data_IF_789236829497
#
_entry.id   IF_789236829497
#
_cell.length_a   1.000
_cell.length_b   1.000
_cell.length_c   1.000
_cell.angle_alpha   90.00
_cell.angle_beta   90.00
_cell.angle_gamma   90.00
#
_symmetry.space_group_name_H-M   'P 1'
#
loop_
_entity.id
_entity.type
_entity.pdbx_description
1 polymer ?
#
# COMPACT_ATOMS: atom_id res chain seq x y z
N UNK A 1 12.94 -25.91 -33.28
CA UNK A 1 13.23 -26.91 -31.86
C UNK A 1 13.79 -27.04 -30.57
N UNK A 2 14.84 -25.76 -31.12
CA UNK A 2 15.55 -25.91 -30.02
C UNK A 2 15.04 -24.54 -29.47
N UNK A 3 14.35 -23.44 -29.55
CA UNK A 3 13.65 -22.78 -28.89
C UNK A 3 12.30 -23.20 -27.84
N UNK A 4 11.70 -24.30 -28.44
CA UNK A 4 10.91 -25.05 -27.32
C UNK A 4 11.50 -25.53 -26.65
N UNK A 5 12.84 -26.08 -26.15
CA UNK A 5 13.15 -26.70 -25.38
C UNK A 5 13.40 -25.61 -24.27
N UNK A 6 14.53 -25.02 -25.14
CA UNK A 6 15.31 -23.55 -23.76
C UNK A 6 13.95 -22.58 -23.01
N UNK A 7 12.96 -22.75 -23.68
CA UNK A 7 11.60 -22.03 -23.07
C UNK A 7 11.23 -22.72 -22.15
N UNK A 8 11.39 -23.90 -21.80
CA UNK A 8 10.60 -25.04 -21.23
C UNK A 8 11.96 -24.94 -20.11
N UNK A 9 12.55 -25.18 -20.34
CA UNK A 9 14.14 -25.38 -19.10
C UNK A 9 13.75 -24.23 -17.90
N UNK A 10 13.64 -22.93 -18.92
CA UNK A 10 13.40 -21.51 -18.09
C UNK A 10 12.50 -21.76 -17.36
N UNK A 11 11.32 -22.00 -18.11
CA UNK A 11 10.17 -22.23 -17.15
C UNK A 11 10.23 -23.07 -15.37
N UNK A 12 11.05 -24.40 -16.04
CA UNK A 12 10.82 -25.13 -14.69
C UNK A 12 11.85 -24.44 -13.62
N UNK A 13 12.80 -23.87 -13.97
CA UNK A 13 13.74 -22.87 -13.63
C UNK A 13 13.22 -21.79 -12.68
N UNK A 14 12.29 -21.13 -13.29
CA UNK A 14 11.30 -20.59 -12.60
C UNK A 14 10.47 -21.06 -11.45
N UNK A 15 9.71 -21.87 -11.83
CA UNK A 15 8.95 -22.81 -10.84
C UNK A 15 9.89 -23.29 -9.58
N UNK A 16 11.06 -23.95 -10.21
CA UNK A 16 11.92 -24.51 -8.43
C UNK A 16 12.25 -23.17 -8.01
N UNK A 17 13.01 -22.32 -8.24
CA UNK A 17 13.12 -21.13 -7.27
C UNK A 17 11.93 -20.39 -7.07
N UNK A 18 10.96 -20.27 -7.08
CA UNK A 18 9.67 -19.67 -6.83
C UNK A 18 9.24 -20.89 -5.65
N UNK A 19 9.54 -21.97 -5.83
CA UNK A 19 9.12 -23.23 -4.66
C UNK A 19 10.27 -23.28 -3.56
N UNK A 20 11.04 -22.69 -3.64
CA UNK A 20 12.40 -22.65 -3.06
C UNK A 20 12.45 -21.45 -1.96
N UNK A 21 11.80 -20.34 -2.23
CA UNK A 21 11.55 -19.45 -1.08
C UNK A 21 10.11 -19.61 -0.07
N UNK A 22 11.42 -19.69 0.76
CA UNK A 22 10.60 -20.17 2.27
C UNK A 22 10.38 -19.19 2.89
N UNK A 23 8.93 -19.59 3.91
CA UNK A 23 8.53 -18.25 4.53
C UNK A 23 9.47 -17.46 5.69
N UNK A 24 8.86 -16.27 5.77
CA UNK A 24 9.88 -14.98 6.81
C UNK A 24 8.44 -15.04 7.85
N UNK A 25 9.29 -14.99 8.82
CA UNK A 25 8.01 -14.36 10.25
C UNK A 25 7.94 -13.25 10.59
N UNK A 26 6.85 -12.75 10.64
CA UNK A 26 6.63 -11.01 10.88
C UNK A 26 6.33 -10.52 12.10
N UNK A 27 7.42 -9.77 12.27
CA UNK A 27 7.58 -9.49 13.94
C UNK A 27 7.18 -7.79 13.94
N UNK A 28 7.00 -7.32 15.25
CA UNK A 28 7.64 -6.04 15.69
C UNK A 28 8.68 -6.01 16.61
N UNK A 29 9.37 -4.42 16.56
CA UNK A 29 10.45 -4.50 17.72
C UNK A 29 10.82 -3.45 18.28
N UNK A 30 10.15 -3.02 19.32
CA UNK A 30 10.20 -1.59 19.91
C UNK A 30 10.84 -1.20 21.07
N UNK A 31 12.02 -0.44 20.40
CA UNK A 31 13.27 -0.12 21.18
C UNK A 31 12.66 1.22 22.17
N UNK A 32 13.60 0.94 23.31
CA UNK A 32 13.17 2.40 24.00
C UNK A 32 14.02 3.59 23.45
N UNK A 33 13.11 4.99 24.00
CA UNK A 33 13.59 6.41 23.38
C UNK A 33 15.18 6.42 24.03
N UNK A 34 15.36 7.64 23.09
CA UNK A 34 16.84 7.86 23.35
C UNK A 34 17.22 8.43 24.81
N UNK A 35 16.46 8.55 25.72
CA UNK A 35 16.60 9.60 27.31
C UNK A 35 17.08 8.41 28.07
N UNK A 36 17.06 6.91 27.58
CA UNK A 36 17.35 5.78 28.94
C UNK A 36 19.16 5.50 28.27
N UNK A 37 19.67 6.21 27.41
CA UNK A 37 20.54 5.39 27.14
C UNK A 37 21.74 6.08 28.19
N UNK A 38 21.56 7.13 28.50
CA UNK A 38 22.57 7.64 29.48
C UNK A 38 22.88 7.07 31.05
N UNK A 39 23.04 6.04 31.01
CA UNK A 39 23.34 5.03 32.22
C UNK A 39 23.50 3.39 32.06
N UNK A 40 24.25 3.25 32.21
CA UNK A 40 25.71 2.10 32.64
C UNK A 40 25.20 0.67 31.85
N UNK A 41 26.78 -0.05 31.39
CA UNK A 41 26.58 -1.18 30.76
C UNK A 41 26.24 -2.27 31.17
N UNK A 42 25.55 -3.25 30.77
CA UNK A 42 25.02 -4.78 31.17
C UNK A 42 23.90 -4.44 31.26
N UNK A 43 22.88 -4.76 30.48
CA UNK A 43 21.90 -5.47 29.99
C UNK A 43 21.32 -5.31 28.60
N UNK A 44 21.70 -5.38 27.93
CA UNK A 44 21.42 -5.18 26.54
C UNK A 44 19.80 -4.90 25.65
N UNK A 45 18.74 -5.46 26.81
CA UNK A 45 17.59 -5.95 25.95
C UNK A 45 16.67 -4.78 27.00
N UNK A 46 17.12 -4.08 28.01
CA UNK A 46 16.24 -3.67 28.93
C UNK A 46 15.23 -2.76 28.57
N UNK A 47 13.98 -2.95 28.44
CA UNK A 47 12.67 -1.94 27.39
C UNK A 47 12.55 -2.22 26.16
N UNK A 48 13.19 -3.43 25.56
CA UNK A 48 13.25 -3.74 24.58
C UNK A 48 11.96 -4.59 24.24
N UNK A 49 10.76 -4.33 23.30
CA UNK A 49 9.64 -5.15 23.27
C UNK A 49 9.94 -6.17 21.79
N UNK A 50 9.78 -7.35 22.06
CA UNK A 50 9.47 -8.34 20.38
C UNK A 50 8.55 -8.49 20.55
N UNK A 51 7.10 -8.82 19.52
CA UNK A 51 5.87 -9.05 19.25
C UNK A 51 5.94 -9.56 18.00
N UNK A 52 5.50 -10.79 17.85
CA UNK A 52 4.61 -10.96 16.68
C UNK A 52 3.67 -9.99 16.22
N UNK A 53 3.76 -10.44 14.39
CA UNK A 53 3.32 -9.34 13.85
C UNK A 53 1.72 -9.67 13.92
N UNK A 54 0.82 -8.98 13.22
CA UNK A 54 -0.83 -9.14 13.69
C UNK A 54 -1.18 -11.06 13.26
N UNK A 55 -1.58 -11.49 14.36
CA UNK A 55 -1.87 -12.89 14.87
C UNK A 55 -0.96 -13.60 14.25
N UNK A 56 0.36 -13.28 14.27
CA UNK A 56 1.32 -14.11 14.23
C UNK A 56 1.72 -14.98 15.20
N UNK A 57 2.83 -15.86 15.28
CA UNK A 57 2.63 -17.01 16.21
C UNK A 57 4.15 -16.37 16.86
N UNK A 58 4.91 -16.37 17.94
CA UNK A 58 5.65 -16.76 19.01
C UNK A 58 7.15 -16.88 18.24
N UNK A 59 8.21 -15.35 17.99
CA UNK A 59 9.35 -15.74 17.05
C UNK A 59 9.93 -16.44 17.46
N UNK A 60 10.41 -17.11 16.58
CA UNK A 60 11.87 -18.32 16.99
C UNK A 60 12.99 -18.62 15.72
N UNK A 61 13.99 -19.20 15.72
CA UNK A 61 14.76 -19.63 14.99
C UNK A 61 14.03 -19.28 13.43
N UNK A 62 15.00 -19.15 12.40
CA UNK A 62 15.03 -18.69 10.58
C UNK A 62 14.99 -17.04 10.42
N UNK A 63 14.68 -17.41 9.19
CA UNK A 63 14.12 -15.82 8.91
C UNK A 63 13.42 -15.03 9.42
N UNK A 64 13.59 -13.66 10.00
CA UNK A 64 12.04 -12.79 10.39
C UNK A 64 12.22 -11.51 10.10
N UNK A 65 11.38 -11.17 9.03
CA UNK A 65 11.04 -9.53 8.70
C UNK A 65 10.27 -8.74 10.26
N UNK A 66 11.06 -7.57 10.44
CA UNK A 66 11.22 -6.87 11.42
C UNK A 66 10.74 -5.42 11.47
N UNK A 67 9.26 -5.37 11.51
CA UNK A 67 9.15 -3.69 11.74
C UNK A 67 9.69 -3.12 12.89
N UNK A 68 11.07 -2.23 13.17
CA UNK A 68 11.58 -1.76 14.29
C UNK A 68 10.41 -0.12 14.41
N UNK A 69 10.25 0.07 16.10
CA UNK A 69 9.51 0.85 16.25
C UNK A 69 10.94 1.23 17.23
N UNK A 70 10.56 3.00 17.64
CA UNK A 70 11.55 3.58 18.69
C UNK A 70 10.35 4.15 19.67
N UNK A 71 9.82 3.91 20.93
CA UNK A 71 8.91 4.63 21.08
C UNK A 71 7.22 4.42 21.36
N UNK A 72 6.98 3.19 20.43
CA UNK A 72 5.85 3.04 19.47
C UNK A 72 5.82 3.73 18.27
N UNK A 73 6.76 4.51 17.45
CA UNK A 73 6.66 4.93 16.07
C UNK A 73 7.73 3.74 15.13
N UNK A 74 7.13 3.64 14.24
CA UNK A 74 7.97 2.84 13.35
C UNK A 74 9.07 3.63 12.42
N UNK A 75 9.95 3.35 12.85
CA UNK A 75 11.40 3.91 11.95
C UNK A 75 12.35 2.88 10.88
N UNK A 76 11.81 1.96 10.82
CA UNK A 76 12.67 1.13 9.53
C UNK A 76 11.83 -0.06 9.70
N UNK A 77 12.57 -0.76 8.70
CA UNK A 77 12.33 -2.94 8.80
C UNK A 77 14.31 -3.28 8.68
N UNK A 78 13.75 -4.58 9.36
CA UNK A 78 15.10 -5.01 8.45
C UNK A 78 14.44 -6.93 8.29
N UNK A 79 15.56 -7.52 7.56
CA UNK A 79 15.71 -8.93 7.72
C UNK A 79 16.22 -9.30 8.39
N UNK A 80 16.43 -9.94 9.65
CA UNK A 80 17.43 -11.00 10.14
C UNK A 80 17.19 -12.12 10.14
N UNK A 81 18.33 -12.73 10.61
CA UNK A 81 18.31 -14.51 10.30
C UNK A 81 18.74 -14.85 12.04
N UNK A 82 17.59 -15.46 12.73
CA UNK A 82 17.75 -15.98 13.90
C UNK A 82 18.62 -17.26 14.40
N UNK A 83 19.71 -17.73 14.89
CA UNK A 83 20.19 -18.75 14.49
C UNK A 83 19.56 -20.01 15.92
N UNK A 84 19.73 -21.05 15.25
CA UNK A 84 19.02 -22.16 16.52
C UNK A 84 19.03 -21.87 17.92
N UNK A 85 18.70 -21.86 18.67
CA UNK A 85 19.03 -21.84 20.31
C UNK A 85 19.50 -20.16 20.29
N UNK A 86 19.70 -19.07 20.05
CA UNK A 86 19.60 -18.07 20.05
C UNK A 86 18.57 -17.37 20.17
N UNK A 87 18.92 -16.16 21.81
CA UNK A 87 17.79 -15.65 21.51
C UNK A 87 16.82 -14.57 20.72
N UNK A 88 15.82 -14.35 20.07
CA UNK A 88 15.38 -14.01 18.80
C UNK A 88 15.22 -12.26 19.23
N UNK A 89 15.18 -11.36 20.86
CA UNK A 89 15.17 -10.79 21.27
C UNK A 89 16.61 -9.90 21.24
N UNK A 90 17.91 -10.47 21.53
CA UNK A 90 19.29 -9.99 21.68
C UNK A 90 19.57 -10.34 19.99
N UNK A 91 19.27 -11.09 19.07
CA UNK A 91 19.77 -11.09 17.85
C UNK A 91 18.94 -9.84 16.92
N UNK A 92 17.69 -9.60 17.09
CA UNK A 92 17.11 -8.66 16.40
C UNK A 92 17.51 -6.92 16.62
N UNK A 93 18.00 -6.80 18.13
CA UNK A 93 17.87 -5.87 19.13
C UNK A 93 19.34 -5.51 18.36
N UNK A 94 19.81 -6.05 18.12
CA UNK A 94 21.49 -5.72 17.54
C UNK A 94 21.62 -5.39 16.52
N UNK A 95 20.80 -6.10 15.41
CA UNK A 95 20.51 -5.56 14.03
C UNK A 95 19.60 -4.28 14.65
N UNK A 96 18.69 -4.15 14.93
CA UNK A 96 18.06 -2.46 14.69
C UNK A 96 18.33 -1.39 15.68
N UNK A 97 20.25 -1.75 16.13
CA UNK A 97 20.95 -0.08 16.12
C UNK A 97 21.47 0.24 15.47
N UNK A 98 21.95 -0.66 14.23
CA UNK A 98 22.71 -0.60 12.78
C UNK A 98 21.72 0.75 11.97
N UNK A 99 20.33 0.76 12.57
CA UNK A 99 19.56 1.63 11.64
C UNK A 99 19.35 2.95 11.78
N UNK A 100 19.79 4.23 11.07
CA UNK A 100 20.30 5.60 11.43
C UNK A 100 18.73 5.83 11.69
N UNK A 101 19.68 6.86 12.97
CA UNK A 101 18.88 7.39 14.25
C UNK A 101 17.89 8.01 13.10
N UNK A 102 16.67 8.78 13.43
CA UNK A 102 15.31 9.07 13.14
C UNK A 102 15.43 10.52 13.85
N UNK A 103 14.81 11.74 13.31
CA UNK A 103 14.64 12.76 14.13
C UNK A 103 13.97 12.34 14.98
N UNK A 104 13.34 13.20 16.75
CA UNK A 104 12.32 13.39 17.56
C UNK A 104 10.98 13.68 16.44
N UNK A 105 10.39 12.75 16.73
CA UNK A 105 9.13 13.46 15.88
C UNK A 105 8.49 14.25 16.51
N UNK A 106 7.89 15.19 15.63
CA UNK A 106 7.38 16.66 15.48
C UNK A 106 5.53 16.27 16.62
N UNK A 107 5.48 17.53 17.21
CA UNK A 107 3.84 16.74 18.17
C UNK A 107 2.71 16.82 17.08
N UNK A 108 1.79 16.07 17.27
CA UNK A 108 1.24 15.93 15.88
C UNK A 108 -0.06 17.44 16.45
N UNK A 109 -0.84 17.73 15.69
CA UNK A 109 -1.91 18.44 16.05
C UNK A 109 -3.15 17.54 16.08
N UNK A 110 -4.00 18.23 16.61
CA UNK A 110 -4.98 17.62 16.78
C UNK A 110 -5.53 17.45 15.85
N UNK A 111 -6.55 16.12 15.32
CA UNK A 111 -6.60 15.95 14.16
C UNK A 111 -8.47 16.29 14.09
N UNK A 112 -8.50 16.25 12.51
CA UNK A 112 -9.80 16.37 12.30
C UNK A 112 -10.90 15.71 12.96
N UNK A 113 -12.32 16.05 12.64
CA UNK A 113 -13.48 14.71 12.71
C UNK A 113 -12.75 13.74 11.43
N UNK A 114 -13.15 12.38 11.76
CA UNK A 114 -12.91 11.40 10.38
C UNK A 114 -14.03 10.59 10.38
N UNK A 115 -13.91 10.13 8.89
CA UNK A 115 -14.65 8.97 8.90
C UNK A 115 -13.72 7.94 7.90
N UNK A 116 -14.12 6.87 8.51
CA UNK A 116 -13.47 5.43 7.70
C UNK A 116 -14.01 4.54 7.13
N UNK A 117 -14.18 4.66 5.55
CA UNK A 117 -14.53 3.64 4.69
C UNK A 117 -13.84 2.49 4.31
N UNK A 118 -14.59 1.38 4.44
CA UNK A 118 -13.78 -0.28 4.34
C UNK A 118 -14.87 -0.93 3.32
N UNK A 119 -15.16 -0.85 2.08
CA UNK A 119 -15.18 -1.80 1.41
C UNK A 119 -15.09 -3.51 1.03
N UNK A 120 -16.16 -4.02 1.21
CA UNK A 120 -15.67 -5.43 0.93
C UNK A 120 -16.82 -5.66 0.19
N UNK A 121 -16.42 -7.71 -0.36
CA UNK A 121 -17.16 -8.07 -0.88
C UNK A 121 -16.84 -9.64 -0.28
N UNK A 122 -17.90 -10.49 0.04
CA UNK A 122 -17.60 -12.03 0.24
C UNK A 122 -16.67 -12.29 1.20
N UNK A 123 -16.53 -11.56 2.40
CA UNK A 123 -14.96 -11.73 2.76
C UNK A 123 -15.42 -11.26 4.54
N UNK A 124 -16.54 -11.88 5.20
CA UNK A 124 -16.86 -11.59 6.37
C UNK A 124 -15.63 -11.53 7.41
N UNK A 125 -14.92 -13.16 7.45
CA UNK A 125 -13.77 -13.49 8.41
C UNK A 125 -13.11 -12.36 8.49
N UNK A 126 -12.20 -11.23 7.17
CA UNK A 126 -11.23 -10.80 6.81
C UNK A 126 -11.86 -9.36 7.67
N UNK A 127 -12.75 -8.74 7.18
CA UNK A 127 -12.92 -8.01 7.80
C UNK A 127 -13.47 -7.51 8.85
N UNK A 128 -13.88 -8.48 9.57
CA UNK A 128 -14.26 -8.48 10.79
C UNK A 128 -12.55 -8.46 11.75
N UNK A 129 -11.66 -8.68 11.01
CA UNK A 129 -10.28 -8.48 11.57
C UNK A 129 -9.88 -6.62 11.84
N UNK A 130 -10.64 -6.66 10.26
CA UNK A 130 -9.97 -4.99 9.96
C UNK A 130 -10.94 -4.06 11.26
N UNK A 131 -11.90 -4.44 11.33
CA UNK A 131 -13.22 -3.83 12.22
C UNK A 131 -12.64 -3.84 13.22
N UNK A 132 -12.07 -4.81 14.05
CA UNK A 132 -11.61 -5.12 15.48
C UNK A 132 -10.54 -4.30 15.63
N UNK A 133 -9.58 -3.71 14.92
CA UNK A 133 -8.50 -3.02 14.24
C UNK A 133 -8.82 -1.44 14.18
N UNK A 134 -9.94 -1.15 13.51
CA UNK A 134 -10.27 0.13 13.57
C UNK A 134 -11.31 0.67 14.83
N UNK A 135 -11.95 0.03 15.81
CA UNK A 135 -12.19 0.04 16.99
C UNK A 135 -11.46 0.49 17.70
N UNK A 136 -9.88 -0.52 17.75
CA UNK A 136 -8.93 0.73 18.71
C UNK A 136 -8.11 1.62 18.17
N UNK A 137 -8.48 2.28 17.52
CA UNK A 137 -7.90 3.05 17.31
C UNK A 137 -7.93 4.50 18.32
N UNK A 138 -6.63 5.69 18.13
CA UNK A 138 -6.70 6.16 19.37
C UNK A 138 -7.48 7.37 19.06
N UNK A 139 -7.91 7.71 17.66
CA UNK A 139 -8.51 8.49 17.24
C UNK A 139 -9.77 9.59 17.43
N UNK A 140 -9.95 10.42 18.42
CA UNK A 140 -11.00 11.17 19.50
C UNK A 140 -12.50 11.08 18.45
N UNK A 141 -12.78 11.72 17.62
CA UNK A 141 -13.83 12.08 16.67
C UNK A 141 -13.60 11.14 15.32
N UNK A 142 -14.21 9.68 15.63
CA UNK A 142 -14.54 9.04 13.97
C UNK A 142 -15.96 8.06 13.81
N UNK A 143 -16.21 8.24 12.71
CA UNK A 143 -17.34 6.85 12.44
C UNK A 143 -16.22 5.65 11.71
N UNK A 144 -17.24 4.73 11.13
CA UNK A 144 -16.84 3.84 10.63
C UNK A 144 -17.73 3.42 9.80
N UNK A 145 -18.05 3.20 7.92
CA UNK A 145 -18.73 2.72 7.44
C UNK A 145 -18.09 1.62 6.76
N UNK A 146 -19.09 0.96 6.51
CA UNK A 146 -18.73 -0.79 5.76
C UNK A 146 -19.67 -0.40 4.57
N UNK A 147 -18.78 -0.67 3.22
CA UNK A 147 -19.71 -0.62 2.07
C UNK A 147 -19.72 -2.30 1.62
N UNK A 148 -20.57 -2.77 1.84
CA UNK A 148 -20.95 -4.48 1.45
C UNK A 148 -21.21 -3.91 -0.69
N UNK A 149 -20.05 -4.91 -1.12
CA UNK A 149 -19.97 -4.08 -2.30
C UNK A 149 -20.85 -5.67 -3.59
N UNK A 150 -21.66 -5.20 -3.95
CA UNK A 150 -22.71 -6.60 -4.84
C UNK A 150 -22.42 -7.57 -3.74
N UNK A 151 -22.85 -7.90 -2.90
CA UNK A 151 -23.22 -9.08 -2.17
C UNK A 151 -24.18 -10.08 -2.54
N UNK A 152 -23.88 -11.54 -2.45
CA UNK A 152 -24.14 -12.42 -2.89
C UNK A 152 -24.70 -12.79 -1.74
N UNK A 153 -24.32 -12.98 -1.11
CA UNK A 153 -24.79 -13.62 0.62
C UNK A 153 -25.11 -12.48 1.31
N UNK A 154 -26.16 -12.58 2.64
CA UNK A 154 -26.15 -11.68 3.93
C UNK A 154 -24.95 -11.61 5.20
N UNK A 155 -23.67 -12.62 4.65
CA UNK A 155 -22.90 -12.97 5.86
C UNK A 155 -22.52 -11.21 6.15
N UNK A 156 -22.22 -10.79 5.09
CA UNK A 156 -21.35 -9.25 5.76
C UNK A 156 -22.64 -8.50 6.79
N UNK A 157 -23.48 -8.07 6.02
CA UNK A 157 -24.58 -7.68 6.72
C UNK A 157 -24.82 -8.38 8.04
N UNK A 158 -25.27 -9.66 8.25
CA UNK A 158 -25.33 -10.18 9.58
C UNK A 158 -24.24 -9.75 10.62
N UNK A 159 -22.83 -10.24 10.20
CA UNK A 159 -21.92 -9.73 11.10
C UNK A 159 -21.55 -8.37 11.11
N UNK A 160 -21.89 -7.53 10.90
CA UNK A 160 -21.79 -5.85 10.91
C UNK A 160 -22.69 -5.80 11.70
N UNK A 161 -24.15 -6.18 11.90
CA UNK A 161 -25.46 -6.10 12.75
C UNK A 161 -25.36 -6.57 13.93
N UNK A 162 -24.63 -7.97 13.93
CA UNK A 162 -24.66 -8.95 15.50
C UNK A 162 -23.45 -8.42 15.69
N UNK A 163 -22.40 -8.54 15.48
CA UNK A 163 -20.87 -8.52 16.19
C UNK A 163 -20.52 -6.91 16.79
N UNK A 164 -21.09 -5.53 15.55
CA UNK A 164 -20.57 -4.36 15.63
C UNK A 164 -21.74 -3.75 16.21
N UNK A 165 -22.77 -4.01 15.85
CA UNK A 165 -24.18 -2.92 16.14
C UNK A 165 -24.02 -1.21 15.58
N UNK A 166 -24.48 -0.47 16.40
CA UNK A 166 -24.52 1.02 16.33
C UNK A 166 -22.92 1.69 16.04
N UNK A 167 -21.92 0.67 16.58
CA UNK A 167 -20.46 0.96 16.38
C UNK A 167 -20.16 1.11 14.74
N UNK A 168 -20.23 0.41 14.21
CA UNK A 168 -20.19 0.28 12.56
C UNK A 168 -21.40 0.46 11.92
N UNK A 169 -21.58 1.41 10.96
CA UNK A 169 -22.42 2.03 9.97
C UNK A 169 -22.33 0.34 8.30
N UNK A 170 -23.45 -0.09 8.27
CA UNK A 170 -23.45 -0.95 7.33
C UNK A 170 -23.79 -0.12 6.06
N UNK A 171 -23.63 -0.15 4.64
CA UNK A 171 -24.17 0.35 3.63
C UNK A 171 -23.92 -0.69 2.48
N UNK A 172 -25.01 -0.80 1.86
CA UNK A 172 -25.21 -1.74 0.57
C UNK A 172 -25.00 -0.82 -0.99
N UNK A 173 -23.77 -1.83 -1.35
CA UNK A 173 -23.52 -0.97 -2.98
C UNK A 173 -24.18 -2.43 -3.98
N UNK A 174 -25.36 -2.40 -4.98
CA UNK A 174 -25.14 -3.37 -5.54
C UNK A 174 -25.10 -3.45 -6.80
N UNK A 175 -24.18 -2.42 -7.33
CA UNK A 175 -23.10 -2.70 -8.55
C UNK A 175 -21.66 -2.89 -8.06
N UNK A 176 -21.00 -3.87 -8.74
CA UNK A 176 -19.58 -4.11 -8.31
C UNK A 176 -18.72 -3.06 -8.80
N UNK A 177 -17.93 -2.76 -8.48
CA UNK A 177 -16.73 -1.94 -8.57
C UNK A 177 -16.01 -1.24 -7.46
N UNK A 178 -15.13 -1.34 -7.06
CA UNK A 178 -14.13 -0.59 -5.79
C UNK A 178 -14.49 1.17 -5.69
N UNK A 179 -14.30 1.73 -7.05
CA UNK A 179 -14.29 3.05 -6.89
C UNK A 179 -16.05 3.08 -7.03
N UNK A 180 -16.87 2.83 -7.19
CA UNK A 180 -18.33 2.71 -6.74
C UNK A 180 -18.73 2.53 -5.69
N UNK A 181 -18.35 1.60 -4.74
CA UNK A 181 -18.16 1.23 -3.48
C UNK A 181 -17.60 2.45 -2.11
N UNK A 182 -16.22 3.01 -3.30
CA UNK A 182 -16.08 4.33 -2.38
C UNK A 182 -16.73 5.28 -2.79
N UNK A 183 -17.08 5.61 -3.47
CA UNK A 183 -18.47 6.91 -3.58
C UNK A 183 -19.15 6.59 -3.33
N UNK A 184 -19.95 5.30 -2.53
CA UNK A 184 -21.56 5.02 -2.14
C UNK A 184 -20.91 5.38 -0.71
N UNK A 185 -19.88 5.30 0.13
CA UNK A 185 -19.36 5.43 1.38
C UNK A 185 -18.81 6.69 1.72
N UNK A 186 -18.40 7.72 0.39
CA UNK A 186 -17.96 8.78 0.29
C UNK A 186 -19.56 9.69 0.84
N UNK A 187 -20.44 9.04 0.14
CA UNK A 187 -22.05 9.72 0.00
C UNK A 187 -22.30 9.70 1.43
N UNK A 188 -22.20 8.88 2.53
CA UNK A 188 -22.25 8.12 3.49
C UNK A 188 -21.89 9.02 4.91
N UNK A 189 -20.43 9.32 4.34
CA UNK A 189 -19.59 10.00 5.77
C UNK A 189 -19.97 11.52 5.99
N UNK A 190 -20.12 11.64 7.23
CA UNK A 190 -19.72 13.08 7.88
C UNK A 190 -18.82 13.39 8.20
N UNK A 191 -17.39 13.09 8.93
CA UNK A 191 -16.41 13.41 8.96
C UNK A 191 -15.50 14.52 7.89
N UNK A 192 -14.96 15.94 8.44
CA UNK A 192 -14.12 16.56 7.98
C UNK A 192 -13.16 15.85 6.69
N UNK A 193 -12.32 14.56 7.34
CA UNK A 193 -11.58 13.74 6.46
C UNK A 193 -12.08 12.24 6.18
N UNK A 194 -12.09 11.84 4.93
CA UNK A 194 -12.50 10.22 4.70
C UNK A 194 -11.23 9.83 4.59
N UNK A 195 -11.28 8.46 5.49
CA UNK A 195 -10.03 7.46 5.04
C UNK A 195 -10.79 6.22 4.75
N UNK A 196 -9.99 6.03 3.55
CA UNK A 196 -10.65 4.37 2.72
C UNK A 196 -9.04 3.34 3.01
N UNK A 197 -9.61 2.14 3.83
CA UNK A 197 -8.70 0.78 3.97
C UNK A 197 -9.53 -0.09 3.73
N UNK A 198 -8.80 -0.81 3.44
CA UNK A 198 -9.44 -2.88 2.44
C UNK A 198 -9.81 -3.49 4.00
N UNK A 199 -10.79 -4.55 3.70
CA UNK A 199 -11.33 -5.60 4.33
C UNK A 199 -9.95 -6.73 4.83
N UNK A 200 -9.02 -6.37 4.02
CA UNK A 200 -7.39 -6.93 4.44
C UNK A 200 -6.37 -6.95 5.06
N UNK A 201 -6.59 -5.84 5.58
CA UNK A 201 -6.20 -4.95 6.40
C UNK A 201 -5.73 -5.22 7.77
N UNK A 202 -4.94 -4.59 8.67
CA UNK A 202 -5.19 -4.64 10.16
C UNK A 202 -4.67 -3.22 10.44
N UNK A 203 -5.42 -2.25 11.19
CA UNK A 203 -5.08 -0.73 11.56
C UNK A 203 -3.88 -0.95 12.26
N UNK A 204 -2.61 -0.21 12.58
CA UNK A 204 -2.17 0.40 13.81
C UNK A 204 -2.84 1.22 14.40
N UNK A 205 -2.36 1.27 16.07
CA UNK A 205 -3.34 1.71 16.84
C UNK A 205 -3.24 3.13 16.36
N UNK A 206 -2.45 3.86 15.99
CA UNK A 206 -2.16 5.28 16.06
C UNK A 206 -2.52 5.76 14.15
N UNK A 207 -3.17 4.58 13.53
CA UNK A 207 -3.04 4.64 12.00
C UNK A 207 -3.84 5.87 11.70
N UNK A 208 -5.07 6.00 11.96
CA UNK A 208 -6.06 6.79 11.63
C UNK A 208 -5.70 7.86 12.31
N UNK A 209 -5.41 8.59 13.20
CA UNK A 209 -4.62 9.79 14.08
C UNK A 209 -3.53 10.37 13.27
N UNK A 210 -2.30 9.57 12.86
CA UNK A 210 -0.91 10.13 11.98
C UNK A 210 -1.46 10.39 10.85
N UNK A 211 -2.83 9.73 10.07
CA UNK A 211 -3.03 9.72 8.76
C UNK A 211 -4.09 10.87 8.76
N UNK A 212 -4.70 11.73 9.97
CA UNK A 212 -5.50 12.53 9.63
C UNK A 212 -4.94 14.08 10.71
N UNK A 213 -4.06 14.00 11.19
CA UNK A 213 -3.66 15.03 11.68
C UNK A 213 -3.00 16.04 10.60
N UNK A 214 -2.45 15.67 9.75
CA UNK A 214 -1.61 16.71 8.60
C UNK A 214 -2.85 17.43 8.16
N UNK A 215 -4.10 17.28 7.73
CA UNK A 215 -5.37 18.07 7.72
C UNK A 215 -5.33 19.15 8.22
N UNK A 216 -5.18 19.05 9.82
CA UNK A 216 -5.32 20.17 10.62
C UNK A 216 -4.27 21.22 10.41
N UNK A 217 -2.80 20.96 10.40
CA UNK A 217 -1.91 21.62 10.03
C UNK A 217 -1.57 22.28 8.80
N UNK A 218 -2.36 21.44 7.40
CA UNK A 218 -1.91 22.29 5.88
C UNK A 218 -3.80 22.25 5.73
N UNK A 219 -4.00 23.15 5.39
CA UNK A 219 -4.76 23.54 4.51
C UNK A 219 -5.15 23.77 3.40
N UNK A 220 -3.81 23.42 2.76
CA UNK A 220 -3.72 23.45 1.30
C UNK A 220 -3.77 21.79 1.36
N UNK A 221 -4.18 20.84 1.97
CA UNK A 221 -3.48 18.92 2.27
C UNK A 221 -4.87 18.31 1.29
N UNK A 222 -4.78 18.07 0.35
CA UNK A 222 -6.03 17.36 -0.13
C UNK A 222 -5.66 15.82 0.01
N UNK A 223 -5.03 15.25 0.30
CA UNK A 223 -4.69 13.83 0.06
C UNK A 223 -3.42 13.41 1.23
N UNK A 224 -3.41 12.40 1.85
CA UNK A 224 -2.29 12.00 2.16
C UNK A 224 -2.91 10.55 2.66
N UNK A 225 -1.72 9.63 2.25
CA UNK A 225 -1.15 8.71 2.36
C UNK A 225 -0.57 7.83 3.55
N UNK A 226 0.10 6.40 3.78
CA UNK A 226 0.79 5.69 4.87
C UNK A 226 1.62 4.59 4.57
N UNK A 227 2.01 4.22 5.13
CA UNK A 227 2.72 2.80 5.15
C UNK A 227 2.13 1.83 5.04
N UNK A 228 2.59 1.03 4.35
CA UNK A 228 1.79 -0.24 4.31
C UNK A 228 2.60 -1.33 3.75
N UNK A 229 2.80 -2.50 5.04
CA UNK A 229 3.84 -3.53 5.60
C UNK A 229 2.85 -4.81 5.38
N UNK A 230 4.10 -6.18 5.15
CA UNK A 230 3.50 -7.05 5.28
C UNK A 230 2.89 -7.75 6.19
N UNK A 231 1.42 -8.38 6.71
CA UNK A 231 1.06 -9.00 8.12
C UNK A 231 1.27 -10.08 8.13
N UNK A 232 1.92 -10.87 6.77
CA UNK A 232 2.36 -12.13 7.09
C UNK A 232 3.12 -12.56 5.84
N UNK A 233 4.06 -13.52 5.90
CA UNK A 233 4.62 -13.58 4.88
C UNK A 233 4.86 -15.03 4.63
N UNK A 234 3.74 -16.61 5.02
CA UNK A 234 4.13 -17.61 5.46
C UNK A 234 3.74 -18.68 3.30
N UNK A 235 3.79 -17.73 2.82
CA UNK A 235 4.09 -18.52 1.01
C UNK A 235 5.05 -17.93 -0.05
N UNK A 236 5.30 -18.52 -0.41
CA UNK A 236 6.07 -18.16 -1.49
C UNK A 236 6.05 -16.73 -2.54
N UNK A 237 4.52 -16.87 -2.91
CA UNK A 237 3.87 -15.34 -3.03
C UNK A 237 4.22 -14.08 -2.76
N UNK A 238 3.34 -14.48 -1.26
CA UNK A 238 3.45 -13.18 -0.06
C UNK A 238 5.30 -12.66 -0.11
N UNK A 239 6.60 -13.85 0.02
CA UNK A 239 7.69 -13.43 0.23
C UNK A 239 7.90 -12.79 -1.21
N UNK A 240 7.78 -13.23 -2.35
CA UNK A 240 8.07 -12.35 -3.61
C UNK A 240 7.62 -11.35 -4.07
N UNK A 241 6.22 -11.11 -3.66
CA UNK A 241 5.48 -10.03 -3.77
C UNK A 241 6.13 -8.71 -2.95
N UNK A 242 6.93 -9.07 -1.90
CA UNK A 242 7.15 -8.33 -0.83
C UNK A 242 8.60 -7.95 -0.92
N UNK A 243 9.92 -8.96 -1.71
CA UNK A 243 10.75 -8.86 -2.09
C UNK A 243 10.76 -8.33 -3.93
N UNK A 244 9.64 -7.62 -3.94
CA UNK A 244 9.43 -6.78 -5.20
C UNK A 244 9.14 -5.32 -4.96
N UNK A 245 9.17 -4.53 -3.81
CA UNK A 245 8.97 -3.60 -3.46
C UNK A 245 7.85 -3.46 -2.69
N UNK A 246 7.14 -4.47 -2.55
CA UNK A 246 5.48 -4.39 -1.58
C UNK A 246 4.77 -3.63 -1.98
N UNK A 247 4.08 -2.88 -0.80
CA UNK A 247 3.75 -1.23 -0.81
C UNK A 247 4.13 -0.57 -0.69
N UNK A 248 5.03 -0.51 0.99
CA UNK A 248 5.76 0.37 1.17
C UNK A 248 6.89 1.40 0.84
N UNK A 249 6.65 2.93 1.01
CA UNK A 249 6.65 4.22 0.34
C UNK A 249 8.67 4.27 0.93
N UNK A 250 8.95 3.41 2.33
CA UNK A 250 10.15 3.74 3.12
C UNK A 250 9.53 4.29 3.90
N UNK A 251 10.10 5.11 4.98
CA UNK A 251 10.19 5.60 6.54
C UNK A 251 10.40 7.01 6.27
N UNK A 252 10.29 7.68 5.39
CA UNK A 252 10.63 9.49 5.16
C UNK A 252 9.67 9.72 4.80
N UNK A 253 8.95 10.87 5.53
CA UNK A 253 7.57 11.33 4.81
C UNK A 253 8.03 12.66 4.06
N UNK A 254 7.12 12.14 2.90
CA UNK A 254 7.14 13.16 1.65
C UNK A 254 6.32 13.98 1.69
N UNK A 255 6.50 15.17 1.08
CA UNK A 255 4.81 15.72 0.33
C UNK A 255 5.37 16.54 -1.06
N UNK A 256 3.90 16.16 -1.83
CA UNK A 256 4.08 16.60 -3.44
C UNK A 256 3.25 17.07 -3.61
N UNK A 257 3.75 18.18 -3.96
CA UNK A 257 3.31 19.89 -4.32
C UNK A 257 3.36 20.28 -5.79
N UNK A 258 1.47 20.33 -6.20
CA UNK A 258 1.90 20.88 -7.90
C UNK A 258 2.78 22.10 -8.34
N UNK A 259 2.96 22.84 -7.32
CA UNK A 259 3.10 24.15 -7.92
C UNK A 259 4.82 23.74 -7.85
N UNK A 260 5.94 22.86 -6.94
CA UNK A 260 6.93 22.42 -6.76
C UNK A 260 7.06 21.21 -7.18
N UNK A 261 6.48 20.39 -8.88
CA UNK A 261 6.97 19.41 -8.40
C UNK A 261 8.52 18.32 -8.29
N UNK A 262 8.43 17.30 -7.95
CA UNK A 262 9.74 16.98 -7.40
C UNK A 262 10.41 16.24 -8.86
N UNK A 263 11.46 17.03 -8.93
CA UNK A 263 12.92 16.77 -9.98
C UNK A 263 13.49 15.60 -9.89
N UNK A 264 12.92 14.30 -9.28
CA UNK A 264 13.77 12.70 -9.30
C UNK A 264 12.48 12.27 -9.55
N UNK A 265 11.26 12.61 -10.31
CA UNK A 265 9.75 12.04 -10.91
C UNK A 265 9.43 13.15 -11.95
N UNK A 266 10.17 12.30 -13.07
CA UNK A 266 9.72 13.07 -14.80
C UNK A 266 8.66 12.73 -15.21
N UNK A 267 8.07 12.18 -15.11
CA UNK A 267 6.20 12.17 -15.20
C UNK A 267 5.45 12.17 -14.26
N UNK A 268 5.83 13.32 -13.41
CA UNK A 268 4.78 14.24 -12.20
C UNK A 268 3.50 14.68 -12.82
N UNK A 269 2.55 14.55 -12.38
CA UNK A 269 2.13 13.82 -11.47
C UNK A 269 1.37 12.13 -11.82
N UNK A 270 1.52 12.08 -13.10
CA UNK A 270 1.41 10.78 -13.52
C UNK A 270 1.86 9.21 -13.06
N UNK A 271 2.79 9.43 -12.02
CA UNK A 271 3.31 8.51 -11.68
C UNK A 271 3.20 8.33 -10.14
N UNK A 272 1.59 8.32 -9.78
CA UNK A 272 1.02 7.66 -8.57
C UNK A 272 0.87 6.73 -7.96
N UNK A 273 1.45 5.99 -8.39
CA UNK A 273 1.95 4.71 -7.46
C UNK A 273 2.92 4.99 -6.57
N UNK A 274 4.01 6.09 -7.05
CA UNK A 274 4.85 6.30 -5.81
C UNK A 274 4.07 7.32 -4.85
N UNK A 275 3.08 7.40 -4.69
CA UNK A 275 2.57 8.69 -3.93
C UNK A 275 1.37 7.91 -2.15
N UNK A 276 1.90 6.29 -2.84
CA UNK A 276 0.56 5.54 -1.84
C UNK A 276 0.06 4.16 -2.29
N UNK A 277 -1.16 4.03 -1.35
CA UNK A 277 -1.82 2.66 -2.44
C UNK A 277 -3.16 3.56 -1.73
N UNK A 278 -4.44 2.30 -2.31
CA UNK A 278 -5.46 2.26 -1.85
C UNK A 278 -6.05 1.64 -0.59
N UNK A 279 -5.20 1.01 -0.05
CA UNK A 279 -5.21 0.29 1.34
C UNK A 279 -5.14 1.12 2.76
N UNK A 280 -4.22 2.50 1.95
CA UNK A 280 -3.94 3.31 3.17
C UNK A 280 -3.88 4.91 2.66
N UNK A 281 -5.17 5.28 2.33
CA UNK A 281 -5.39 6.61 1.66
C UNK A 281 -6.22 7.82 2.62
N UNK A 282 -6.22 8.57 3.19
CA UNK A 282 -7.32 9.83 3.38
C UNK A 282 -7.04 11.25 2.53
N UNK A 283 -8.39 11.79 2.66
CA UNK A 283 -8.88 12.73 1.55
C UNK A 283 -9.33 13.60 2.51
N UNK A 284 -9.59 14.73 2.03
CA UNK A 284 -10.11 16.01 2.70
C UNK A 284 -11.96 15.68 1.69
N UNK A 285 -12.76 15.23 2.66
CA UNK A 285 -14.17 15.03 2.48
C UNK A 285 -14.76 16.18 1.17
N UNK A 286 -14.78 17.47 1.42
CA UNK A 286 -15.35 18.55 0.89
C UNK A 286 -14.29 18.46 -0.63
N UNK A 287 -13.41 18.43 -0.49
CA UNK A 287 -12.32 18.10 -1.77
C UNK A 287 -12.88 17.12 -2.81
N UNK A 288 -12.99 15.85 -1.82
CA UNK A 288 -12.96 14.84 -2.60
C UNK A 288 -14.35 14.78 -3.38
N UNK A 289 -15.69 15.19 -2.83
CA UNK A 289 -16.70 15.32 -3.12
C UNK A 289 -16.44 16.61 -4.13
N UNK A 290 -16.27 17.86 -4.16
CA UNK A 290 -16.01 18.62 -5.10
C UNK A 290 -15.91 17.92 -6.64
N UNK A 291 -13.95 17.22 -6.36
CA UNK A 291 -13.72 16.94 -7.91
C UNK A 291 -14.67 15.16 -8.61
N UNK A 292 -15.55 15.33 -7.76
CA UNK A 292 -16.87 13.98 -8.04
C UNK A 292 -16.33 12.73 -7.58
N UNK A 293 -15.81 12.50 -6.62
CA UNK A 293 -15.23 11.21 -6.18
C UNK A 293 -14.02 10.90 -6.84
N UNK A 294 -14.28 9.52 -7.07
CA UNK A 294 -13.26 8.46 -8.18
C UNK A 294 -14.26 7.94 -9.30
N UNK A 295 -13.34 7.62 -10.25
CA UNK A 295 -14.05 7.50 -11.33
C UNK A 295 -14.76 5.92 -11.59
N UNK A 296 -15.97 5.75 -11.49
CA UNK A 296 -17.15 4.44 -11.18
C UNK A 296 -16.22 3.68 -12.20
N UNK A 297 -15.94 3.62 -13.56
CA UNK A 297 -15.38 3.15 -14.38
C UNK A 297 -13.93 2.43 -13.81
N UNK A 298 -13.31 2.68 -13.15
CA UNK A 298 -11.75 2.47 -12.45
C UNK A 298 -12.45 1.68 -11.29
N UNK A 299 -11.12 0.69 -10.91
CA UNK A 299 -11.32 -0.04 -9.40
C UNK A 299 -11.25 -1.61 -9.98
N UNK A 300 -11.04 -2.23 -8.64
CA UNK A 300 -11.17 -3.85 -9.09
C UNK A 300 -12.79 -4.29 -8.92
N UNK A 301 -13.06 -5.51 -9.39
CA UNK A 301 -14.39 -5.75 -9.56
C UNK A 301 -15.10 -5.00 -11.17
N UNK A 302 -14.53 -4.55 -11.85
CA UNK A 302 -14.94 -3.49 -13.12
C UNK A 302 -13.99 -4.05 -13.68
N UNK A 303 -14.22 -3.85 -15.20
CA UNK A 303 -13.10 -4.19 -16.25
C UNK A 303 -12.51 -3.85 -16.45
N UNK A 304 -11.50 -2.89 -15.90
CA UNK A 304 -10.61 -1.39 -15.77
C UNK A 304 -9.42 -2.34 -14.94
N UNK A 305 -9.88 -3.28 -13.88
CA UNK A 305 -9.03 -4.12 -12.43
C UNK A 305 -8.36 -3.06 -12.02
N UNK A 306 -8.35 -2.16 -12.08
CA UNK A 306 -7.71 -1.43 -10.85
C UNK A 306 -7.80 0.23 -10.93
N UNK A 307 -6.37 1.22 -10.27
CA UNK A 307 -6.39 2.13 -10.72
C UNK A 307 -7.10 3.32 -9.59
N UNK A 308 -8.29 3.21 -8.92
CA UNK A 308 -9.40 4.32 -8.87
C UNK A 308 -8.44 5.09 -7.73
N UNK A 309 -7.83 4.25 -7.10
CA UNK A 309 -6.61 4.77 -6.08
C UNK A 309 -5.76 5.87 -6.57
N UNK A 310 -5.19 5.89 -7.56
CA UNK A 310 -4.18 6.36 -8.41
C UNK A 310 -4.78 7.52 -9.07
N UNK A 311 -6.11 7.42 -9.71
CA UNK A 311 -6.59 8.23 -10.51
C UNK A 311 -7.81 9.69 -8.83
N UNK A 312 -7.68 8.78 -8.09
CA UNK A 312 -7.84 9.76 -6.43
C UNK A 312 -6.47 11.11 -6.79
N UNK A 313 -5.70 10.24 -6.56
CA UNK A 313 -4.50 11.05 -6.29
C UNK A 313 -4.23 12.44 -7.50
N UNK A 314 -3.93 11.91 -8.68
CA UNK A 314 -3.89 12.74 -9.74
C UNK A 314 -5.04 13.60 -9.84
N UNK A 315 -6.18 13.39 -9.39
CA UNK A 315 -7.45 14.45 -9.02
C UNK A 315 -7.31 15.40 -8.57
N UNK A 316 -6.45 15.52 -6.72
CA UNK A 316 -6.05 16.17 -6.41
C UNK A 316 -5.05 16.81 -6.59
N UNK A 317 -4.02 16.47 -7.11
CA UNK A 317 -2.95 16.98 -7.62
C UNK A 317 -3.22 17.81 -8.52
N UNK A 318 -4.30 17.86 -9.45
CA UNK A 318 -4.91 18.26 -10.71
C UNK A 318 -5.36 19.83 -10.45
N UNK A 319 -6.05 20.17 -9.18
CA UNK A 319 -6.46 20.51 -8.46
C UNK A 319 -5.76 21.80 -7.65
N UNK A 320 -4.70 21.11 -8.43
CA UNK A 320 -3.47 22.22 -7.27
C UNK A 320 -3.34 22.00 -5.67
N UNK A 321 -3.79 20.82 -5.30
CA UNK A 321 -3.43 20.40 -4.16
C UNK A 321 -2.29 19.99 -3.49
N UNK A 322 -2.15 19.63 -2.66
CA UNK A 322 -1.25 19.02 -2.05
C UNK A 322 -1.27 17.24 -1.49
N UNK A 323 -0.62 16.69 -1.57
CA UNK A 323 -0.76 15.46 -1.26
C UNK A 323 0.74 14.97 -0.18
N UNK A 324 0.53 14.29 0.94
CA UNK A 324 1.28 13.64 1.85
C UNK A 324 1.64 12.39 2.22
N UNK A 325 2.82 11.81 1.82
CA UNK A 325 2.87 10.24 2.44
C UNK A 325 3.69 10.29 4.00
N UNK A 326 2.42 9.97 4.78
CA UNK A 326 3.11 9.57 6.48
C UNK A 326 3.11 8.06 6.79
N UNK A 327 3.96 8.00 6.72
CA UNK A 327 5.30 6.55 7.04
C UNK A 327 4.73 6.57 8.49
N UNK A 328 4.25 7.06 9.23
CA UNK A 328 3.93 7.07 10.64
C UNK A 328 2.07 6.04 10.85
N UNK A 329 1.82 6.05 9.70
CA UNK A 329 0.62 5.60 9.75
C UNK A 329 0.11 4.78 8.81
N UNK A 330 0.59 3.61 9.75
CA UNK A 330 0.97 2.11 9.24
C UNK A 330 -0.29 1.61 9.10
N UNK A 331 -0.29 0.52 8.26
CA UNK A 331 -1.25 -0.66 8.29
C UNK A 331 -0.46 -1.58 7.97
N UNK A 332 -0.97 -3.02 8.38
CA UNK A 332 -0.37 -3.81 7.92
C UNK A 332 -1.91 -4.84 6.80
N UNK A 333 -0.87 -5.19 5.86
CA UNK A 333 -1.74 -5.73 4.81
C UNK A 333 -1.49 -7.29 4.33
N UNK A 334 -2.75 -8.01 4.09
CA UNK A 334 -2.66 -9.64 4.04
C UNK A 334 -2.71 -9.81 2.63
N UNK A 335 -1.44 -10.21 2.22
CA UNK A 335 -1.35 -10.67 0.78
C UNK A 335 -2.06 -11.86 0.54
N UNK A 336 -2.15 -11.66 -0.94
CA UNK A 336 -2.36 -12.94 -1.28
C UNK A 336 -1.33 -14.05 -1.81
N UNK A 337 -1.99 -15.23 -1.17
CA UNK A 337 -1.48 -16.39 -0.80
C UNK A 337 -0.28 -17.31 -2.01
N UNK A 338 -1.68 -17.17 -3.05
CA UNK A 338 -1.26 -18.12 -3.81
C UNK A 338 -0.81 -17.85 -5.53
N UNK A 339 0.44 -18.45 -6.00
CA UNK A 339 0.66 -18.47 -7.50
C UNK A 339 -0.21 -17.46 -8.39
N UNK A 340 -1.71 -17.91 -8.34
CA UNK A 340 -2.59 -17.88 -9.29
C UNK A 340 -2.79 -16.31 -9.25
N UNK A 341 -3.16 -16.28 -7.61
CA UNK A 341 -3.49 -14.75 -7.30
C UNK A 341 -2.21 -13.63 -8.07
N UNK A 342 -1.07 -13.87 -7.67
CA UNK A 342 -0.02 -13.27 -7.85
C UNK A 342 -0.23 -12.71 -9.29
N UNK A 343 -0.65 -13.87 -10.33
CA UNK A 343 -0.56 -13.80 -11.78
C UNK A 343 -1.95 -12.99 -12.51
N UNK A 344 -3.23 -13.08 -11.57
CA UNK A 344 -4.05 -12.12 -11.44
C UNK A 344 -3.65 -10.79 -11.25
N UNK A 345 -3.19 -10.27 -10.09
CA UNK A 345 -2.08 -9.28 -9.25
C UNK A 345 -1.69 -8.72 -10.75
N UNK A 346 -0.72 -9.21 -11.45
CA UNK A 346 0.01 -9.01 -11.85
C UNK A 346 -0.29 -7.99 -13.46
N UNK A 347 -1.26 -8.74 -13.79
CA UNK A 347 -2.28 -8.92 -14.92
C UNK A 347 -2.89 -7.23 -14.80
N UNK A 348 -3.73 -7.26 -13.02
CA UNK A 348 -4.58 -6.65 -13.12
C UNK A 348 -3.62 -4.99 -12.26
N UNK A 349 -2.45 -5.26 -11.94
CA UNK A 349 -1.99 -3.94 -11.60
C UNK A 349 -1.27 -3.12 -13.11
N UNK A 350 -0.95 -3.94 -14.20
CA UNK A 350 -0.87 -3.46 -15.33
C UNK A 350 -1.85 -2.78 -16.06
N UNK A 351 -3.43 -3.43 -16.17
CA UNK A 351 -4.06 -3.09 -16.57
C UNK A 351 -4.88 -1.53 -15.92
N UNK A 352 -5.01 -1.48 -14.70
CA UNK A 352 -5.00 -0.50 -14.08
C UNK A 352 -4.45 0.53 -14.04
N UNK A 353 -2.89 0.34 -13.89
CA UNK A 353 -1.76 1.56 -14.41
C UNK A 353 -2.90 2.05 -15.69
N UNK A 354 -2.67 1.90 -16.81
CA UNK A 354 -2.96 2.35 -18.28
C UNK A 354 -4.74 2.62 -17.87
N UNK A 355 -5.40 2.12 -17.52
CA UNK A 355 -7.03 2.60 -17.08
C UNK A 355 -6.85 3.93 -16.25
N UNK A 356 -6.34 3.51 -15.40
CA UNK A 356 -6.12 5.45 -14.71
C UNK A 356 -6.02 6.64 -15.73
N UNK A 357 -4.77 6.54 -16.56
CA UNK A 357 -4.56 7.16 -17.13
C UNK A 357 -5.14 7.50 -18.39
N UNK A 358 -5.75 6.61 -19.14
CA UNK A 358 -7.45 6.52 -20.19
C UNK A 358 -8.33 7.29 -19.01
N UNK A 359 -8.81 7.28 -17.84
CA UNK A 359 -9.93 8.02 -17.01
C UNK A 359 -9.02 9.27 -17.06
N UNK A 360 -8.19 9.42 -16.44
CA UNK A 360 -7.88 10.92 -16.89
C UNK A 360 -7.76 12.22 -17.59
N UNK A 361 -7.12 11.26 -18.51
CA UNK A 361 -7.41 12.22 -19.88
C UNK A 361 -8.61 12.08 -20.41
N UNK A 362 -9.45 10.96 -20.64
CA UNK A 362 -10.66 11.07 -20.31
C UNK A 362 -11.70 12.15 -19.99
N UNK A 363 -11.74 12.15 -18.98
CA UNK A 363 -11.85 12.91 -18.24
C UNK A 363 -11.17 14.41 -17.89
N UNK A 364 -10.27 14.96 -18.13
CA UNK A 364 -9.39 15.81 -17.88
C UNK A 364 -8.58 15.84 -19.31
N UNK A 365 -9.38 16.01 -20.29
CA UNK A 365 -8.43 16.19 -22.25
C UNK A 365 -7.70 17.42 -21.80
N UNK A 366 -7.60 18.12 -20.91
CA UNK A 366 -6.81 19.70 -20.89
C UNK A 366 -5.24 18.97 -20.23
N UNK A 367 -5.43 17.88 -19.67
CA UNK A 367 -3.94 17.16 -19.27
C UNK A 367 -3.40 16.95 -20.41
N UNK A 368 -3.97 16.07 -21.46
CA UNK A 368 -3.26 15.91 -22.66
C UNK A 368 -1.59 16.43 -23.01
N UNK A 369 -1.53 17.87 -23.01
CA UNK A 369 0.10 18.33 -23.29
C UNK A 369 0.80 18.31 -22.11
N UNK A 370 -0.07 18.27 -21.28
CA UNK A 370 1.22 18.22 -19.80
C UNK A 370 1.75 16.93 -19.69
N UNK A 371 0.99 15.88 -19.96
CA UNK A 371 1.24 14.50 -20.11
C UNK A 371 2.35 14.04 -21.10
N UNK A 372 1.89 14.70 -22.49
CA UNK A 372 2.90 13.82 -23.96
C UNK A 372 4.25 14.76 -23.48
N UNK A 373 4.15 16.20 -22.90
CA UNK A 373 5.58 16.86 -23.04
C UNK A 373 6.32 15.63 -21.69
N UNK A 374 5.75 15.03 -21.00
CA UNK A 374 6.63 14.49 -20.30
C UNK A 374 6.87 12.60 -20.33
N UNK A 375 6.40 12.71 -21.45
CA UNK A 375 6.70 10.86 -21.78
C UNK A 375 8.17 10.98 -22.12
N UNK A 376 8.75 11.83 -23.29
CA UNK A 376 10.46 11.50 -23.26
C UNK A 376 10.98 11.39 -22.28
N UNK A 377 10.73 12.13 -21.14
CA UNK A 377 11.34 11.91 -19.78
C UNK A 377 11.40 10.90 -19.31
N UNK A 378 10.19 10.06 -19.08
CA UNK A 378 9.73 9.36 -18.69
C UNK A 378 10.43 7.33 -18.84
N UNK A 379 10.14 7.71 -20.46
CA UNK A 379 10.77 6.71 -21.54
C UNK A 379 12.58 6.93 -20.93
N UNK A 380 13.43 8.27 -21.34
CA UNK A 380 14.22 8.37 -20.83
C UNK A 380 14.76 7.61 -19.42
N UNK A 381 13.99 7.74 -18.27
CA UNK A 381 14.41 7.36 -17.27
C UNK A 381 13.97 6.41 -16.81
N UNK A 382 12.92 5.37 -17.57
CA UNK A 382 12.95 3.90 -17.38
C UNK A 382 14.05 3.02 -18.21
N UNK A 383 14.32 3.58 -19.58
CA UNK A 383 15.72 3.12 -19.94
C UNK A 383 16.62 2.75 -19.23
N UNK A 384 16.98 4.20 -18.22
CA UNK A 384 18.29 4.38 -17.53
C UNK A 384 18.22 3.32 -16.32
N UNK A 385 16.83 3.23 -16.18
CA UNK A 385 16.70 2.42 -15.15
C UNK A 385 16.75 0.89 -15.65
N UNK A 386 16.63 0.35 -16.93
CA UNK A 386 16.62 -0.64 -17.69
C UNK A 386 18.24 -1.29 -18.05
N UNK A 387 19.05 -0.01 -18.68
CA UNK A 387 20.26 -0.09 -18.90
C UNK A 387 21.15 -0.67 -17.39
N UNK A 388 20.84 -0.10 -16.06
CA UNK A 388 21.43 -0.83 -15.02
C UNK A 388 21.07 -2.17 -14.24
N UNK A 389 20.24 -2.81 -15.72
CA UNK A 389 19.95 -4.41 -14.78
C UNK A 389 20.58 -4.99 -16.10
N UNK A 390 21.88 -5.17 -16.52
CA UNK A 390 22.91 -6.25 -16.74
C UNK A 390 23.00 -7.31 -16.58
N UNK A 391 23.06 -8.82 -17.04
CA UNK A 391 23.25 -10.07 -16.41
C UNK A 391 23.98 -10.39 -15.71
N UNK A 392 25.26 -9.86 -15.40
CA UNK A 392 26.34 -9.51 -14.87
C UNK A 392 26.91 -8.50 -13.73
N UNK A 393 25.38 -7.82 -13.32
CA UNK A 393 25.81 -6.48 -12.23
C UNK A 393 24.78 -7.56 -10.98
N UNK A 394 25.55 -8.49 -10.40
CA UNK A 394 25.35 -8.71 -8.29
C UNK A 394 25.02 -7.32 -7.93
N UNK A 395 24.36 -7.03 -7.29
CA UNK A 395 24.45 -6.00 -6.20
C UNK A 395 24.67 -4.49 -6.73
N UNK A 396 23.61 -3.48 -6.56
CA UNK A 396 23.75 -1.85 -6.11
C UNK A 396 23.57 -1.34 -7.35
N UNK A 397 22.30 -1.15 -7.67
CA UNK A 397 21.92 0.62 -7.64
C UNK A 397 20.77 0.91 -7.66
N UNK A 398 20.15 1.39 -6.19
CA UNK A 398 19.25 2.29 -5.41
C UNK A 398 20.04 3.29 -4.73
N UNK A 399 21.13 3.50 -4.17
CA UNK A 399 22.02 4.51 -3.34
C UNK A 399 21.64 5.72 -3.76
N UNK A 400 20.58 6.48 -3.23
CA UNK A 400 20.59 7.88 -3.36
C UNK A 400 19.97 7.96 -1.59
N UNK A 401 20.44 7.27 -0.42
CA UNK A 401 20.00 7.44 1.03
C UNK A 401 21.32 6.67 1.75
N UNK A 402 22.47 7.41 2.43
CA UNK A 402 23.62 6.17 2.93
C UNK A 402 23.15 5.72 3.62
N UNK A 403 23.55 4.15 3.89
CA UNK A 403 23.52 3.13 5.09
C UNK A 403 23.72 1.93 4.18
N UNK A 404 25.05 0.94 4.68
CA UNK A 404 25.14 0.14 4.39
C UNK A 404 24.33 -1.60 4.96
N UNK A 405 24.11 -2.72 3.84
CA UNK A 405 23.52 -3.44 4.69
C UNK A 405 22.84 -4.12 3.46
N UNK A 406 22.54 -5.32 3.29
CA UNK A 406 21.87 -6.34 2.56
C UNK A 406 20.70 -6.41 2.38
N UNK A 407 20.00 -5.98 1.28
CA UNK A 407 18.49 -5.54 0.55
C UNK A 407 17.69 -5.98 1.64
N UNK A 408 17.27 -4.54 3.09
CA UNK A 408 16.00 -5.20 3.99
C UNK A 408 14.41 -5.10 3.05
N UNK A 409 13.78 -6.53 2.93
CA UNK A 409 12.54 -6.20 2.29
C UNK A 409 12.21 -5.39 3.27
N UNK A 410 11.22 -4.35 2.09
CA UNK A 410 10.35 -3.28 2.60
C UNK A 410 11.18 -1.71 2.84
N UNK A 411 12.34 -1.70 1.85
CA UNK A 411 13.13 -0.60 1.69
C UNK A 411 12.23 -0.31 0.01
N UNK A 412 11.61 0.45 -0.56
CA UNK A 412 11.20 1.31 -1.87
C UNK A 412 12.29 0.83 -2.94
N UNK A 413 12.66 -0.47 -3.49
CA UNK A 413 13.64 -0.80 -4.27
C UNK A 413 14.44 -1.50 -3.63
N UNK A 414 14.07 -2.57 -2.45
CA UNK A 414 14.89 -3.93 -2.27
C UNK A 414 14.58 -5.34 -2.85
N UNK A 415 15.34 -5.92 -3.62
CA UNK A 415 15.07 -6.94 -4.20
C UNK A 415 15.55 -8.22 -3.97
N UNK A 416 15.19 -8.87 -2.84
CA UNK A 416 15.64 -10.34 -1.97
C UNK A 416 15.30 -11.20 -3.38
N UNK A 417 14.62 -11.83 -4.38
CA UNK A 417 14.25 -12.64 -4.75
C UNK A 417 14.01 -12.29 -6.72
N UNK A 418 14.28 -12.95 -7.83
CA UNK A 418 14.05 -12.54 -9.25
C UNK A 418 12.47 -12.37 -9.13
N UNK A 419 12.33 -11.41 -9.87
CA UNK A 419 10.68 -11.24 -10.34
C UNK A 419 10.28 -11.63 -11.75
N UNK A 420 9.52 -13.26 -11.87
CA UNK A 420 9.44 -14.08 -12.80
C UNK A 420 9.01 -13.34 -14.30
N UNK A 421 9.85 -13.41 -15.12
CA UNK A 421 9.19 -13.49 -16.46
C UNK A 421 8.01 -13.53 -16.94
N UNK A 422 6.93 -13.97 -16.45
CA UNK A 422 5.50 -14.70 -16.31
C UNK A 422 4.80 -13.56 -16.09
N UNK A 423 5.23 -13.16 -14.81
CA UNK A 423 4.47 -11.88 -14.11
C UNK A 423 5.02 -10.57 -14.80
N UNK A 424 6.17 -10.48 -15.54
CA UNK A 424 6.49 -9.56 -16.23
C UNK A 424 5.63 -9.29 -17.70
N UNK A 425 5.38 -10.42 -18.36
CA UNK A 425 4.46 -10.06 -19.44
C UNK A 425 3.61 -10.27 -19.37
N UNK A 426 2.65 -10.67 -17.97
CA UNK A 426 1.58 -10.94 -17.61
C UNK A 426 1.01 -9.03 -17.45
N UNK A 427 1.81 -8.65 -16.95
CA UNK A 427 1.58 -6.71 -16.44
C UNK A 427 1.68 -6.21 -17.90
N UNK A 428 2.76 -6.58 -18.41
CA UNK A 428 2.83 -5.75 -20.09
C UNK A 428 1.47 -5.87 -21.12
N UNK A 429 1.16 -7.22 -20.99
CA UNK A 429 -0.08 -7.70 -21.22
C UNK A 429 -1.56 -6.60 -20.81
N UNK A 430 -1.48 -6.68 -19.46
CA UNK A 430 -2.36 -5.90 -18.95
C UNK A 430 -2.50 -4.42 -18.93
N UNK A 431 -1.03 -3.98 -19.55
CA UNK A 431 -1.19 -2.33 -19.58
C UNK A 431 -1.48 -2.14 -20.85
N UNK A 432 -1.27 -3.19 -22.12
CA UNK A 432 -1.95 -3.08 -23.53
C UNK A 432 -3.45 -2.76 -23.68
N UNK A 433 -4.15 -3.87 -22.28
CA UNK A 433 -5.73 -3.89 -22.09
C UNK A 433 -5.90 -2.82 -21.36
N UNK A 434 -5.38 -2.57 -20.55
CA UNK A 434 -6.24 -1.39 -20.01
C UNK A 434 -7.09 -0.42 -20.22
N UNK A 435 -6.79 0.40 -21.69
CA UNK A 435 -7.35 1.17 -22.36
C UNK A 435 -8.80 0.88 -22.63
N UNK A 436 -8.66 -0.29 -23.02
CA UNK A 436 -9.74 -0.92 -23.47
C UNK A 436 -10.82 -1.67 -22.39
N UNK A 437 -9.88 -1.93 -21.03
CA UNK A 437 -10.91 -2.63 -20.01
C UNK A 437 -11.78 -1.07 -19.57
N UNK A 438 -10.78 0.09 -19.20
CA UNK A 438 -11.45 1.30 -19.05
C UNK A 438 -12.91 1.65 -19.85
N UNK A 439 -12.89 1.53 -21.10
CA UNK A 439 -13.88 1.83 -22.12
C UNK A 439 -15.18 0.87 -22.03
N UNK A 440 -14.87 -0.39 -22.09
CA UNK A 440 -15.48 -1.52 -21.64
C UNK A 440 -16.56 -1.57 -20.30
N UNK A 441 -15.25 -0.95 -19.52
CA UNK A 441 -16.26 -0.53 -17.82
C UNK A 441 -17.05 0.42 -18.03
N UNK A 442 -16.26 1.84 -19.46
CA UNK A 442 -17.84 2.79 -19.08
C UNK A 442 -18.80 2.80 -20.00
N UNK A 443 -18.72 1.71 -20.72
CA UNK A 443 -19.80 1.64 -21.44
C UNK A 443 -20.73 0.70 -20.52
N UNK A 444 -20.28 -0.53 -19.91
CA UNK A 444 -21.18 -0.98 -18.95
C UNK A 444 -21.66 -0.31 -18.13
N UNK A 445 -21.28 0.60 -17.78
CA UNK A 445 -21.42 1.75 -16.60
C UNK A 445 -22.93 2.86 -16.87
N UNK A 446 -22.82 3.22 -18.27
CA UNK A 446 -23.87 3.60 -19.11
C UNK A 446 -25.05 2.71 -19.07
N UNK A 447 -25.28 1.43 -19.28
CA UNK A 447 -25.98 0.06 -19.21
C UNK A 447 -27.01 -0.09 -18.45
N UNK A 448 -26.33 0.91 -16.96
CA UNK A 448 -27.21 0.47 -15.87
C UNK A 448 -27.57 1.86 -14.76
N UNK A 449 -27.07 2.92 -15.85
CA UNK A 449 -27.47 4.23 -15.23
C UNK A 449 -26.84 4.84 -14.47
N UNK A 450 -25.79 4.72 -14.60
CA UNK A 450 -24.27 5.12 -13.60
C UNK A 450 -23.52 5.38 -14.13
N UNK A 451 -24.20 7.17 -14.75
CA UNK A 451 -22.50 7.70 -15.44
C UNK A 451 -22.24 8.32 -14.48
N UNK A 452 -20.57 8.56 -14.82
CA UNK A 452 -19.51 9.36 -14.41
C UNK A 452 -19.74 10.95 -14.93
N UNK A 453 -20.13 11.86 -14.20
CA UNK A 453 -20.40 13.45 -14.20
C UNK A 453 -18.73 13.47 -14.54
#
# INVERSE_FOLDING_TARGET
>A
MAGGRRARQETRREIEQFLSIGPVQVAELDLPGARGAEGRGTADTEGVELRPGPGGAPITSGSVFVLVRRAGRPVGTLLGQVPDGADPVAVLAGLARELPPQAPPEPLPVPPSASVVVATRERAGRLARALDSLLAQDHPDFEIVVVDNAPVTEETRELVERKYGERVRYVCEPVPGLAIAHNRGLAAVHGRVVAFTDDDVVADPRWLTELTAPFAADPGLGCATGLILPARLRTPAQVLLESHGGFAKGFVPRTYDPARPPADEPLFPFTAGRFGSGANMAFRTSLLRAVGGFDPATGAGTRARGGDDLYGFVRVLAEGRRLRYTPSALVWHHHRETWRDLETQAYGYGAGLTAYLTAILVNRPALLPAFLARVPGGLAHARGLTAVRGPEAGDGAGAADGGAGAGVPGGHDSRTHPWPRRLSRLQRRGMLYGPVGYLRARRALRTVGLEAR
#
